data_IF_467347629950
#
_entry.id   IF_467347629950
#
_cell.length_a   1.000
_cell.length_b   1.000
_cell.length_c   1.000
_cell.angle_alpha   90.00
_cell.angle_beta   90.00
_cell.angle_gamma   90.00
#
_symmetry.space_group_name_H-M   'P 1'
#
loop_
_entity.id
_entity.type
_entity.pdbx_description
1 polymer ?
#
# COMPACT_ATOMS: atom_id res chain seq x y z
N UNK A 1 -3.53 -16.93 1.05
CA UNK A 1 -4.77 -17.77 0.32
C UNK A 1 -3.45 -18.04 -1.07
N UNK A 2 -4.07 -19.15 -1.59
CA UNK A 2 -4.37 -19.56 -2.51
C UNK A 2 -4.45 -19.28 -4.19
N UNK A 3 -4.79 -18.45 -4.95
CA UNK A 3 -5.36 -18.68 -6.07
C UNK A 3 -5.11 -19.57 -7.44
N UNK A 4 -5.59 -20.61 -7.50
CA UNK A 4 -5.61 -21.50 -8.90
C UNK A 4 -6.41 -21.06 -9.59
N UNK A 5 -5.71 -20.33 -11.01
CA UNK A 5 -6.41 -19.88 -12.54
C UNK A 5 -6.65 -20.77 -13.15
N UNK A 6 -7.91 -20.70 -13.54
CA UNK A 6 -7.94 -22.20 -14.83
C UNK A 6 -8.16 -21.95 -16.01
N UNK A 7 -8.09 -22.26 -16.71
CA UNK A 7 -8.90 -22.36 -18.68
C UNK A 7 -8.67 -23.43 -18.59
N UNK A 8 -9.68 -24.18 -19.42
CA UNK A 8 -9.65 -25.36 -20.07
C UNK A 8 -10.65 -25.25 -21.10
N UNK A 9 -10.43 -26.15 -22.09
CA UNK A 9 -11.65 -26.34 -23.28
C UNK A 9 -12.90 -27.05 -22.50
N UNK A 10 -13.19 -26.89 -23.98
CA UNK A 10 -15.14 -28.03 -23.53
C UNK A 10 -14.98 -29.26 -23.03
N UNK A 11 -15.87 -30.00 -22.60
CA UNK A 11 -15.70 -31.34 -22.23
C UNK A 11 -14.33 -31.97 -21.61
N UNK A 12 -13.81 -31.11 -20.39
CA UNK A 12 -12.31 -31.88 -19.74
C UNK A 12 -12.99 -32.28 -18.44
N UNK A 13 -12.58 -33.16 -18.23
CA UNK A 13 -13.10 -34.05 -16.84
C UNK A 13 -12.49 -33.62 -15.49
N UNK A 14 -13.02 -34.25 -14.61
CA UNK A 14 -12.35 -33.78 -12.96
C UNK A 14 -10.68 -34.08 -12.89
N UNK A 15 -10.86 -35.19 -13.42
CA UNK A 15 -9.45 -35.66 -13.59
C UNK A 15 -8.37 -35.14 -14.16
N UNK A 16 -8.40 -34.96 -15.33
CA UNK A 16 -7.71 -33.28 -16.41
C UNK A 16 -7.34 -32.51 -15.55
N UNK A 17 -8.57 -31.56 -14.52
CA UNK A 17 -8.18 -30.54 -14.00
C UNK A 17 -7.68 -30.90 -12.48
N UNK A 18 -7.96 -31.88 -11.64
CA UNK A 18 -7.30 -32.04 -10.64
C UNK A 18 -5.85 -32.38 -10.93
N UNK A 19 -5.54 -33.14 -11.56
CA UNK A 19 -4.08 -33.52 -12.21
C UNK A 19 -3.33 -32.10 -12.44
N UNK A 20 -4.01 -31.21 -13.76
CA UNK A 20 -3.08 -29.88 -13.90
C UNK A 20 -2.96 -28.67 -12.63
N UNK A 21 -3.83 -29.15 -11.93
CA UNK A 21 -3.69 -28.36 -10.43
C UNK A 21 -2.99 -28.54 -9.44
N UNK A 22 -2.89 -30.24 -9.26
CA UNK A 22 -1.64 -30.50 -8.46
C UNK A 22 -0.05 -30.43 -8.62
N UNK A 23 -0.14 -30.93 -10.12
CA UNK A 23 1.09 -30.52 -10.88
C UNK A 23 1.65 -29.08 -10.53
N UNK A 24 0.82 -28.38 -10.64
CA UNK A 24 1.46 -26.85 -9.94
C UNK A 24 1.33 -26.06 -8.81
N UNK A 25 0.47 -27.08 -7.58
CA UNK A 25 0.18 -26.45 -6.13
C UNK A 25 1.81 -26.17 -5.02
N UNK A 26 1.99 -25.25 -4.61
CA UNK A 26 2.94 -25.44 -4.09
C UNK A 26 3.11 -26.37 -2.67
N UNK A 27 3.81 -27.17 -2.18
CA UNK A 27 3.88 -28.48 -1.39
C UNK A 27 3.09 -27.64 -0.28
N UNK A 28 2.15 -28.34 0.10
CA UNK A 28 1.50 -27.70 2.01
C UNK A 28 0.78 -26.87 1.59
N UNK A 29 -0.01 -26.14 0.14
CA UNK A 29 -0.84 -25.34 0.29
C UNK A 29 -1.92 -25.32 1.00
N UNK A 30 -2.33 -24.27 1.46
CA UNK A 30 -3.25 -23.95 2.93
C UNK A 30 -4.06 -22.54 2.29
N UNK A 31 -6.00 -22.98 2.23
CA UNK A 31 -6.68 -22.12 1.69
C UNK A 31 -6.55 -21.48 0.29
N UNK A 32 -6.83 -22.69 -0.96
CA UNK A 32 -6.71 -22.82 -1.67
C UNK A 32 -8.58 -22.32 -2.53
N UNK A 33 -8.23 -21.54 -3.37
CA UNK A 33 -9.34 -21.22 -4.04
C UNK A 33 -9.02 -21.79 -5.86
N UNK A 34 -10.25 -22.09 -6.37
CA UNK A 34 -10.04 -22.30 -7.83
C UNK A 34 -10.83 -20.92 -8.74
N UNK A 35 -10.14 -20.25 -9.51
CA UNK A 35 -10.27 -19.36 -10.46
C UNK A 35 -10.60 -19.62 -11.76
N UNK A 36 -12.07 -18.66 -12.56
CA UNK A 36 -11.75 -18.82 -13.89
C UNK A 36 -12.77 -17.86 -14.14
N UNK A 37 -12.90 -17.73 -15.59
CA UNK A 37 -13.69 -16.84 -16.52
C UNK A 37 -15.03 -17.26 -16.23
N UNK A 38 -16.23 -16.41 -15.88
CA UNK A 38 -17.45 -16.73 -15.85
C UNK A 38 -17.75 -18.19 -16.90
N UNK A 39 -17.85 -17.65 -17.94
CA UNK A 39 -18.83 -18.93 -19.32
C UNK A 39 -17.81 -20.16 -18.84
N UNK A 40 -16.42 -20.16 -18.30
CA UNK A 40 -16.06 -21.65 -17.73
C UNK A 40 -16.33 -22.14 -16.77
N UNK A 41 -16.72 -21.54 -15.74
CA UNK A 41 -17.12 -21.70 -14.04
C UNK A 41 -18.26 -22.97 -14.24
N UNK A 42 -18.97 -22.89 -15.66
CA UNK A 42 -20.02 -23.69 -15.69
C UNK A 42 -20.05 -25.01 -16.50
N UNK A 43 -18.12 -25.56 -16.87
CA UNK A 43 -17.83 -26.63 -16.67
C UNK A 43 -17.68 -27.51 -15.84
N UNK A 44 -18.32 -28.80 -16.22
CA UNK A 44 -18.38 -29.93 -15.62
C UNK A 44 -17.28 -30.06 -14.35
N UNK A 45 -15.99 -30.63 -15.39
CA UNK A 45 -14.75 -30.94 -14.57
C UNK A 45 -14.20 -30.30 -13.74
N UNK A 46 -14.21 -28.22 -14.07
CA UNK A 46 -13.95 -27.34 -12.51
C UNK A 46 -14.65 -27.27 -11.98
N UNK A 47 -15.98 -27.15 -11.49
CA UNK A 47 -16.86 -27.64 -11.16
C UNK A 47 -16.81 -28.66 -9.66
N UNK A 48 -16.63 -29.78 -10.52
CA UNK A 48 -16.21 -31.41 -10.31
C UNK A 48 -14.87 -31.07 -9.15
N UNK A 49 -13.96 -30.58 -9.74
CA UNK A 49 -12.33 -30.99 -9.64
C UNK A 49 -12.68 -29.64 -7.73
N UNK A 50 -13.47 -28.45 -7.89
CA UNK A 50 -13.46 -27.85 -6.66
C UNK A 50 -14.33 -28.00 -5.88
N UNK A 51 -15.61 -29.48 -5.86
CA UNK A 51 -16.14 -29.71 -5.41
C UNK A 51 -15.44 -30.85 -4.56
N UNK A 52 -15.35 -31.46 -5.38
CA UNK A 52 -14.02 -32.50 -5.17
C UNK A 52 -13.35 -32.24 -3.48
N UNK A 53 -12.38 -31.09 -4.06
CA UNK A 53 -11.54 -30.34 -2.74
C UNK A 53 -12.11 -29.68 -1.88
N UNK A 54 -13.45 -29.54 -1.61
CA UNK A 54 -14.45 -28.45 -0.85
C UNK A 54 -13.13 -27.09 -1.01
N UNK A 55 -13.17 -26.86 -2.36
CA UNK A 55 -12.56 -25.45 -2.34
C UNK A 55 -13.62 -24.42 -3.12
N UNK A 56 -13.41 -23.06 -2.73
CA UNK A 56 -14.42 -22.19 -3.36
C UNK A 56 -14.26 -21.92 -4.71
N UNK A 57 -15.03 -21.70 -5.88
CA UNK A 57 -14.67 -21.38 -7.15
C UNK A 57 -15.26 -20.21 -7.40
N UNK A 58 -14.31 -19.10 -7.90
CA UNK A 58 -14.92 -17.69 -8.26
C UNK A 58 -14.73 -17.55 -9.58
N UNK A 59 -15.57 -17.08 -10.39
CA UNK A 59 -15.91 -16.40 -11.40
C UNK A 59 -15.50 -15.23 -12.11
N UNK A 60 -14.77 -14.80 -12.88
CA UNK A 60 -14.62 -13.11 -13.70
C UNK A 60 -15.17 -13.12 -15.01
N UNK A 61 -15.55 -12.11 -14.91
CA UNK A 61 -16.15 -11.74 -16.34
C UNK A 61 -15.34 -11.65 -17.13
N UNK A 62 -15.29 -11.89 -18.71
CA UNK A 62 -14.54 -11.34 -19.59
C UNK A 62 -13.76 -9.79 -19.52
N UNK A 63 -14.16 -9.06 -19.44
CA UNK A 63 -13.93 -7.48 -19.20
C UNK A 63 -13.15 -7.33 -18.55
N UNK A 64 -13.45 -7.62 -16.74
CA UNK A 64 -12.32 -7.62 -15.61
C UNK A 64 -11.05 -8.47 -15.72
N UNK A 65 -11.07 -9.26 -16.49
CA UNK A 65 -10.08 -10.36 -16.36
C UNK A 65 -8.98 -9.63 -18.27
N UNK A 66 -9.95 -8.74 -19.06
CA UNK A 66 -8.90 -8.38 -19.98
C UNK A 66 -8.13 -7.19 -19.58
N UNK A 67 -8.59 -6.77 -18.70
CA UNK A 67 -7.31 -5.81 -18.04
C UNK A 67 -6.47 -6.24 -17.39
N UNK A 68 -6.43 -7.30 -16.68
CA UNK A 68 -5.04 -7.82 -15.70
C UNK A 68 -4.09 -8.10 -16.02
N UNK A 69 -3.36 -7.26 -16.05
CA UNK A 69 -1.73 -7.36 -17.05
C UNK A 69 -1.20 -9.21 -16.62
N UNK A 70 -1.08 -9.95 -17.59
CA UNK A 70 -0.53 -10.96 -17.30
C UNK A 70 0.82 -11.36 -18.29
N UNK A 71 1.90 -11.99 -17.62
CA UNK A 71 3.25 -12.13 -18.36
C UNK A 71 3.61 -13.03 -18.89
N UNK A 72 2.31 -13.91 -19.50
CA UNK A 72 2.38 -14.60 -21.07
C UNK A 72 0.98 -14.11 -22.10
N UNK A 73 0.97 -12.96 -22.03
CA UNK A 73 -0.72 -13.42 -22.72
C UNK A 73 -0.83 -13.82 -24.15
N UNK A 74 -1.99 -14.11 -24.32
CA UNK A 74 -2.54 -15.20 -25.88
C UNK A 74 -3.04 -14.09 -27.07
N UNK A 75 -2.95 -13.86 -27.98
CA UNK A 75 -3.57 -12.71 -28.70
C UNK A 75 -5.15 -13.96 -29.74
N UNK A 76 -4.58 -15.29 -29.39
CA UNK A 76 -6.05 -16.44 -29.69
C UNK A 76 -7.11 -16.56 -28.68
N UNK A 77 -6.45 -16.15 -27.40
CA UNK A 77 -6.70 -16.32 -26.41
C UNK A 77 -8.02 -15.47 -26.34
N UNK A 78 -7.58 -14.36 -26.23
CA UNK A 78 -8.03 -13.00 -26.27
C UNK A 78 -8.97 -12.84 -27.30
N UNK A 79 -8.69 -13.30 -28.68
CA UNK A 79 -9.78 -13.42 -29.71
C UNK A 79 -11.17 -14.57 -29.18
N UNK A 80 -10.50 -15.37 -28.66
CA UNK A 80 -11.96 -16.67 -28.65
C UNK A 80 -12.60 -15.71 -26.90
N UNK A 81 -12.04 -15.41 -25.96
CA UNK A 81 -12.50 -15.07 -24.30
C UNK A 81 -12.42 -14.15 -24.42
N UNK A 82 -12.14 -13.17 -24.99
CA UNK A 82 -11.70 -11.44 -24.39
C UNK A 82 -10.63 -11.05 -23.23
N UNK A 83 -10.07 -12.03 -22.50
CA UNK A 83 -9.21 -11.94 -22.00
C UNK A 83 -7.93 -12.62 -22.68
N UNK A 84 -6.87 -12.01 -22.24
CA UNK A 84 -5.07 -12.13 -22.46
C UNK A 84 -4.56 -13.60 -22.41
N UNK A 85 -4.89 -14.39 -20.81
CA UNK A 85 -5.22 -15.70 -20.54
C UNK A 85 -6.00 -15.97 -19.64
N UNK A 86 -6.82 -16.66 -19.25
CA UNK A 86 -7.53 -16.69 -18.35
C UNK A 86 -7.27 -18.03 -16.79
N UNK A 87 -6.35 -18.18 -17.40
CA UNK A 87 -5.50 -18.80 -15.91
C UNK A 87 -4.91 -17.76 -15.31
N UNK A 88 -3.89 -17.15 -15.57
CA UNK A 88 -2.99 -15.66 -15.18
C UNK A 88 -3.84 -14.71 -14.68
N UNK A 89 -4.98 -14.32 -15.84
CA UNK A 89 -5.68 -13.42 -15.34
C UNK A 89 -6.82 -13.76 -13.55
N UNK A 90 -7.09 -14.86 -14.25
CA UNK A 90 -8.07 -15.15 -13.27
C UNK A 90 -7.27 -15.68 -11.83
N UNK A 91 -6.19 -15.90 -11.59
CA UNK A 91 -5.24 -15.97 -10.79
C UNK A 91 -4.68 -14.57 -10.17
N UNK A 92 -4.55 -13.79 -11.31
CA UNK A 92 -4.00 -12.19 -10.38
C UNK A 92 -5.11 -11.01 -10.47
N UNK A 93 -6.31 -11.48 -10.82
CA UNK A 93 -7.16 -9.97 -10.60
C UNK A 93 -7.91 -10.04 -9.28
N UNK A 94 -7.44 -10.52 -7.92
CA UNK A 94 -7.04 -10.09 -6.76
C UNK A 94 -6.39 -9.35 -6.09
N UNK A 95 -5.23 -8.81 -7.03
CA UNK A 95 -3.71 -8.10 -6.84
C UNK A 95 -2.75 -9.18 -6.22
N UNK A 96 -2.92 -10.58 -5.93
CA UNK A 96 -1.87 -11.36 -5.40
C UNK A 96 -0.43 -11.26 -6.42
N UNK A 97 0.52 -12.15 -6.19
CA UNK A 97 1.96 -12.60 -7.16
C UNK A 97 1.61 -13.80 -6.96
N UNK A 98 2.18 -13.82 -9.01
CA UNK A 98 2.26 -15.35 -9.66
C UNK A 98 3.30 -15.98 -8.94
N UNK A 99 3.19 -17.00 -8.54
CA UNK A 99 3.34 -18.13 -7.95
C UNK A 99 4.26 -19.23 -8.74
N UNK A 100 3.48 -19.47 -9.90
CA UNK A 100 3.25 -20.45 -10.98
C UNK A 100 2.69 -19.31 -12.30
N UNK A 101 3.71 -19.43 -13.30
CA UNK A 101 3.32 -18.87 -14.55
C UNK A 101 2.45 -19.88 -14.91
N UNK A 102 1.60 -19.43 -16.64
CA UNK A 102 1.06 -20.32 -17.52
C UNK A 102 1.54 -21.53 -17.45
N UNK A 103 0.89 -22.32 -16.94
CA UNK A 103 1.25 -24.13 -17.56
C UNK A 103 0.20 -24.64 -18.09
N UNK A 104 1.01 -25.37 -19.28
CA UNK A 104 -0.09 -26.00 -19.79
C UNK A 104 -0.26 -27.54 -19.78
N UNK A 105 -1.16 -28.42 -19.36
CA UNK A 105 -1.96 -29.57 -18.70
C UNK A 105 -2.79 -30.20 -19.65
N UNK A 106 -2.09 -30.69 -21.11
CA UNK A 106 -3.15 -31.70 -21.70
C UNK A 106 -4.37 -30.36 -22.70
N UNK A 107 -5.86 -30.13 -21.80
CA UNK A 107 -6.29 -29.63 -22.51
C UNK A 107 -6.90 -28.43 -20.84
N UNK A 108 -5.81 -28.43 -20.05
CA UNK A 108 -6.31 -27.82 -18.86
C UNK A 108 -5.13 -26.55 -19.43
N UNK A 109 -5.24 -25.07 -18.47
CA UNK A 109 -4.05 -24.44 -18.26
C UNK A 109 -4.25 -24.22 -17.00
N UNK A 110 -3.27 -23.57 -16.27
CA UNK A 110 -3.41 -23.80 -15.15
C UNK A 110 -1.94 -22.10 -14.76
N UNK A 111 -2.22 -21.53 -13.86
CA UNK A 111 -1.94 -20.73 -12.89
C UNK A 111 -1.79 -20.12 -11.96
N UNK A 112 -0.93 -20.01 -10.80
CA UNK A 112 -1.15 -19.93 -9.16
C UNK A 112 -0.37 -18.62 -8.81
N UNK A 113 -1.36 -17.84 -8.42
CA UNK A 113 -1.07 -16.80 -7.70
C UNK A 113 -1.13 -17.06 -5.85
N UNK A 114 0.15 -16.40 -5.06
CA UNK A 114 -0.18 -16.12 -3.79
C UNK A 114 -0.70 -14.97 -3.63
N UNK A 115 -1.61 -14.90 -2.51
CA UNK A 115 -2.18 -13.74 -1.88
C UNK A 115 -1.07 -12.75 -1.47
N UNK A 116 -0.86 -11.52 -1.49
CA UNK A 116 0.12 -10.31 -0.89
C UNK A 116 0.41 -11.02 0.89
N UNK A 117 1.70 -11.17 1.25
CA UNK A 117 1.43 -10.60 3.08
C UNK A 117 1.82 -9.31 3.37
N UNK A 118 0.42 -9.10 3.50
CA UNK A 118 -0.22 -8.13 4.16
C UNK A 118 0.92 -7.21 5.83
N UNK A 119 1.35 -8.23 6.33
CA UNK A 119 2.07 -7.70 7.41
C UNK A 119 3.78 -7.47 7.14
N UNK A 120 3.72 -7.69 5.62
CA UNK A 120 5.61 -7.60 5.43
C UNK A 120 5.99 -5.80 5.25
N UNK A 121 6.57 -5.49 6.09
CA UNK A 121 6.97 -4.13 6.75
C UNK A 121 8.02 -3.77 6.04
N UNK A 122 8.37 -2.41 5.78
CA UNK A 122 10.08 -1.83 4.78
C UNK A 122 11.13 -2.22 5.79
N UNK A 123 10.80 -1.70 7.02
CA UNK A 123 12.07 -1.83 8.30
C UNK A 123 12.38 -3.22 8.22
N UNK A 124 12.01 -3.89 7.97
CA UNK A 124 12.20 -5.70 7.47
C UNK A 124 13.73 -5.32 6.47
N UNK A 125 13.83 -4.68 5.34
CA UNK A 125 14.89 -4.34 4.44
C UNK A 125 15.61 -3.22 4.50
N UNK A 126 15.91 -2.60 6.53
CA UNK A 126 16.34 -1.44 6.95
C UNK A 126 17.53 -2.25 7.76
N UNK A 127 18.37 -3.08 7.60
CA UNK A 127 19.56 -4.32 8.40
C UNK A 127 20.75 -2.95 8.70
N UNK A 128 21.42 -3.37 10.13
CA UNK A 128 22.69 -2.30 10.04
C UNK A 128 23.69 -2.23 8.60
N UNK A 129 24.22 -1.26 8.65
CA UNK A 129 25.60 -1.11 7.72
C UNK A 129 24.91 -0.51 6.01
N UNK A 130 23.55 -0.93 5.87
CA UNK A 130 23.39 -0.34 4.81
C UNK A 130 21.99 1.27 4.83
N UNK A 131 22.76 1.28 3.86
CA UNK A 131 22.28 3.28 3.50
C UNK A 131 20.97 2.93 3.12
N UNK A 132 20.16 3.53 3.87
CA UNK A 132 18.34 3.03 4.27
C UNK A 132 17.89 3.80 3.36
N UNK A 133 17.12 3.54 1.92
CA UNK A 133 16.26 4.00 0.67
C UNK A 133 14.96 2.76 0.94
N UNK A 134 14.94 1.99 1.42
CA UNK A 134 13.55 1.11 2.62
C UNK A 134 12.53 1.99 3.27
N UNK A 135 12.92 2.97 4.01
CA UNK A 135 12.34 3.51 5.12
C UNK A 135 12.18 5.05 4.41
N UNK A 136 10.78 4.95 4.80
CA UNK A 136 10.40 6.99 4.26
C UNK A 136 10.49 7.66 5.29
N UNK A 137 11.48 7.46 6.75
CA UNK A 137 12.06 8.52 6.96
C UNK A 137 12.69 9.65 6.95
N UNK A 138 12.77 10.89 7.20
CA UNK A 138 13.26 11.89 7.23
C UNK A 138 14.25 11.59 7.49
N UNK A 139 15.90 11.55 7.09
CA UNK A 139 17.18 11.85 7.68
C UNK A 139 17.10 13.20 8.61
N UNK A 140 18.44 12.84 9.55
CA UNK A 140 18.84 13.75 10.58
C UNK A 140 17.68 14.17 11.49
N UNK A 141 16.36 13.57 11.84
CA UNK A 141 15.14 13.93 12.52
C UNK A 141 15.13 13.13 13.50
N UNK A 142 15.00 13.18 14.62
CA UNK A 142 14.32 13.77 15.31
C UNK A 142 15.15 15.58 15.83
N UNK A 143 15.14 16.78 15.26
CA UNK A 143 15.63 17.93 15.21
C UNK A 143 16.30 17.93 16.86
N UNK A 144 16.73 19.06 17.30
CA UNK A 144 17.68 19.04 18.40
C UNK A 144 16.79 19.89 19.77
N UNK A 145 15.44 20.81 18.94
CA UNK A 145 14.24 21.12 19.77
C UNK A 145 13.05 20.34 20.12
N UNK A 146 13.22 19.17 19.19
CA UNK A 146 11.87 18.30 19.48
C UNK A 146 12.61 16.64 20.30
N UNK A 147 14.15 16.32 20.07
CA UNK A 147 14.71 15.82 21.28
C UNK A 147 14.53 15.79 22.88
N UNK A 148 14.97 17.85 22.77
CA UNK A 148 14.54 18.18 23.81
C UNK A 148 13.45 18.33 24.62
N UNK A 149 12.16 18.41 23.88
CA UNK A 149 10.99 18.45 24.37
C UNK A 149 10.68 16.55 24.30
N UNK A 150 11.00 15.82 24.06
CA UNK A 150 10.94 14.43 23.96
C UNK A 150 11.51 14.10 25.86
N UNK A 151 12.76 14.55 25.83
CA UNK A 151 13.39 14.30 27.23
C UNK A 151 12.46 14.68 28.31
N UNK A 152 12.44 15.96 28.17
CA UNK A 152 11.68 16.53 29.10
C UNK A 152 10.20 15.68 29.42
N UNK A 153 9.54 15.32 28.50
CA UNK A 153 8.76 14.34 28.23
C UNK A 153 9.12 13.09 29.15
N UNK A 154 9.84 12.73 29.01
CA UNK A 154 10.32 11.13 29.38
C UNK A 154 10.25 11.22 31.00
N UNK A 155 11.13 12.75 31.47
CA UNK A 155 11.30 12.97 32.91
C UNK A 155 9.76 12.82 33.14
N UNK A 156 8.93 13.50 32.79
CA UNK A 156 7.49 13.59 33.23
C UNK A 156 6.58 12.38 33.33
N UNK A 157 6.93 11.13 32.87
CA UNK A 157 5.99 10.21 32.53
C UNK A 157 5.30 9.66 33.45
N UNK A 158 6.01 9.83 34.98
CA UNK A 158 5.41 9.20 36.27
C UNK A 158 4.61 9.24 36.65
N UNK A 159 3.36 10.64 35.59
CA UNK A 159 1.85 10.69 35.83
C UNK A 159 1.65 10.07 35.00
N UNK A 160 -0.06 10.02 35.03
CA UNK A 160 -0.64 9.26 34.06
C UNK A 160 -0.93 10.54 32.47
N UNK A 161 -1.31 10.33 31.32
CA UNK A 161 -1.18 11.15 30.39
C UNK A 161 -2.55 11.86 30.46
N UNK A 162 -2.12 13.29 30.57
CA UNK A 162 -3.11 14.05 29.87
C UNK A 162 -3.53 14.57 28.33
N UNK A 163 -3.95 14.15 27.74
CA UNK A 163 -4.36 14.44 26.49
C UNK A 163 -5.02 15.68 25.92
N UNK A 164 -5.19 16.61 26.50
CA UNK A 164 -6.43 17.59 26.03
C UNK A 164 -5.10 18.90 25.71
N UNK A 165 -3.99 18.86 26.25
CA UNK A 165 -3.04 19.98 25.75
C UNK A 165 -2.95 19.93 24.18
N UNK A 166 -2.79 18.30 23.92
CA UNK A 166 -2.18 17.71 22.61
C UNK A 166 -3.58 17.66 21.30
N UNK A 167 -4.71 17.68 22.22
CA UNK A 167 -5.91 18.14 21.08
C UNK A 167 -6.28 19.18 20.93
N UNK A 168 -5.95 19.77 21.58
CA UNK A 168 -6.46 21.40 21.23
C UNK A 168 -5.77 21.64 20.30
N UNK A 169 -4.19 21.26 20.32
CA UNK A 169 -3.13 22.17 19.47
C UNK A 169 -3.41 21.39 18.33
N UNK A 170 -3.78 20.13 17.98
CA UNK A 170 -4.32 19.39 16.85
C UNK A 170 -5.15 19.89 15.93
N UNK A 171 -6.06 20.46 16.98
CA UNK A 171 -7.73 20.76 16.52
C UNK A 171 -7.28 22.44 15.82
N UNK A 172 -6.87 23.26 16.93
CA UNK A 172 -6.15 24.17 16.03
C UNK A 172 -5.47 24.67 14.95
N UNK A 173 -4.35 23.74 14.60
CA UNK A 173 -3.84 23.67 13.52
C UNK A 173 -4.34 23.00 12.50
N UNK A 174 -5.65 22.03 12.41
CA UNK A 174 -6.11 22.46 10.93
C UNK A 174 -7.78 22.73 11.25
N UNK A 175 -7.74 24.00 12.23
CA UNK A 175 -9.14 24.53 11.97
C UNK A 175 -10.25 23.58 12.49
N UNK A 176 -10.51 22.78 13.54
CA UNK A 176 -11.02 21.94 13.46
C UNK A 176 -11.66 21.81 15.24
N UNK A 177 -12.96 21.74 15.41
CA UNK A 177 -12.82 21.21 16.43
C UNK A 177 -12.63 20.24 17.24
N UNK A 178 -12.37 20.15 18.45
CA UNK A 178 -11.36 19.14 19.65
C UNK A 178 -12.02 17.97 19.66
N UNK A 179 -13.30 18.06 19.46
CA UNK A 179 -13.94 16.67 18.85
C UNK A 179 -14.15 16.21 17.99
N UNK A 180 -13.80 16.85 17.02
CA UNK A 180 -13.34 15.92 15.78
C UNK A 180 -11.85 15.64 15.43
N UNK A 181 -11.47 15.73 16.63
CA UNK A 181 -9.51 14.89 17.06
C UNK A 181 -9.59 13.72 17.59
N UNK A 182 -9.26 12.68 16.95
CA UNK A 182 -8.93 11.58 17.96
C UNK A 182 -7.42 11.41 17.68
N UNK A 183 -6.58 11.34 18.89
CA UNK A 183 -5.22 11.12 19.28
C UNK A 183 -5.02 9.55 19.04
N UNK A 184 -3.83 9.07 18.19
CA UNK A 184 -3.68 7.93 18.05
C UNK A 184 -2.23 6.96 18.57
N UNK A 185 -1.79 5.94 19.01
CA UNK A 185 -0.62 5.51 18.75
C UNK A 185 0.23 5.29 17.69
N UNK A 186 -0.04 5.93 16.92
CA UNK A 186 0.53 5.90 15.39
C UNK A 186 -0.80 6.04 14.34
N UNK A 187 -0.58 6.45 13.22
CA UNK A 187 -1.51 6.28 12.43
C UNK A 187 -1.92 4.79 12.08
N UNK A 188 -1.39 3.80 12.23
CA UNK A 188 -1.47 2.25 12.23
C UNK A 188 -3.01 2.22 13.44
N UNK A 189 -2.86 2.83 14.65
CA UNK A 189 -3.96 2.03 14.87
C UNK A 189 -5.34 3.06 15.05
N UNK A 190 -5.12 3.96 14.00
CA UNK A 190 -6.50 4.11 13.68
C UNK A 190 -7.27 3.10 12.91
N UNK A 191 -6.70 2.67 12.00
CA UNK A 191 -6.94 1.43 10.95
C UNK A 191 -7.84 0.35 11.73
N UNK A 192 -7.08 -0.11 13.13
CA UNK A 192 -8.11 -0.99 13.91
C UNK A 192 -8.59 -0.73 14.18
N UNK A 193 -8.77 0.41 14.88
CA UNK A 193 -10.00 1.12 16.15
C UNK A 193 -11.16 1.29 14.89
N UNK A 194 -10.90 1.66 13.57
CA UNK A 194 -12.16 1.93 12.34
C UNK A 194 -12.45 0.64 12.43
N UNK A 195 -11.78 -0.44 11.94
CA UNK A 195 -12.33 -1.54 11.64
C UNK A 195 -13.04 -2.54 12.81
N UNK A 196 -12.85 -2.25 14.08
CA UNK A 196 -13.64 -2.72 15.44
C UNK A 196 -14.91 -2.09 15.21
N UNK A 197 -14.85 -0.28 15.08
CA UNK A 197 -16.04 0.32 15.03
C UNK A 197 -16.93 -0.12 14.47
N UNK A 198 -16.19 -0.01 12.81
CA UNK A 198 -17.48 -0.28 12.26
C UNK A 198 -18.03 -1.73 11.92
N UNK A 199 -19.37 -2.05 10.87
CA UNK A 199 -19.39 -3.07 10.50
C UNK A 199 -19.46 -2.84 8.97
N UNK A 200 -18.81 -2.63 8.08
CA UNK A 200 -19.07 -2.71 6.87
C UNK A 200 -19.52 -3.79 5.90
N UNK A 201 -20.38 -3.23 5.27
CA UNK A 201 -21.20 -4.27 3.91
C UNK A 201 -20.01 -4.30 3.23
N UNK A 202 -19.80 -3.42 2.27
CA UNK A 202 -18.89 -3.60 1.08
C UNK A 202 -17.63 -2.20 1.46
N UNK A 203 -16.27 -3.03 2.16
CA UNK A 203 -15.15 -2.35 2.37
C UNK A 203 -14.68 -2.12 0.94
N UNK A 204 -14.49 -0.97 0.50
CA UNK A 204 -12.99 -0.96 -0.46
C UNK A 204 -11.96 -0.29 0.13
N UNK A 205 -10.43 -1.07 -0.48
CA UNK A 205 -9.36 -0.75 -0.23
C UNK A 205 -8.57 -0.13 -1.36
N UNK A 206 -8.20 1.03 -1.64
CA UNK A 206 -7.66 1.35 -2.60
C UNK A 206 -6.03 0.60 -2.79
N UNK A 207 -5.54 0.08 -3.98
CA UNK A 207 -4.61 -0.27 -3.66
C UNK A 207 -3.69 -0.45 -5.39
N UNK A 208 -2.42 -0.07 -5.52
CA UNK A 208 -1.31 -0.39 -4.65
C UNK A 208 -1.47 0.42 -3.60
N UNK A 209 -1.48 0.58 -2.22
CA UNK A 209 -1.35 1.63 -0.86
C UNK A 209 -0.87 0.64 -0.18
N UNK A 210 -0.50 1.22 0.76
CA UNK A 210 0.28 0.92 2.37
C UNK A 210 -1.33 -0.51 2.97
N UNK A 211 -0.66 -1.64 3.48
CA UNK A 211 -1.54 -2.66 3.16
C UNK A 211 -2.40 -2.83 4.82
N UNK A 212 -2.05 -1.95 5.64
CA UNK A 212 -2.24 -1.63 7.17
C UNK A 212 -3.85 -1.49 6.89
N UNK A 213 -4.63 -1.09 6.56
CA UNK A 213 -6.01 -1.01 6.30
C UNK A 213 -6.68 -2.24 6.26
N UNK A 214 -6.00 -2.61 5.20
CA UNK A 214 -7.01 -3.86 5.18
C UNK A 214 -6.34 -5.19 5.72
N UNK A 215 -5.35 -5.31 6.37
CA UNK A 215 -4.94 -6.33 7.41
C UNK A 215 -5.55 -6.20 8.34
N UNK A 216 -6.24 -4.67 8.90
CA UNK A 216 -6.66 -4.73 10.07
C UNK A 216 -8.24 -4.62 9.84
N UNK A 217 -8.92 -4.63 8.80
CA UNK A 217 -10.42 -4.93 8.43
C UNK A 217 -10.41 -6.91 8.30
N UNK A 218 -9.67 -6.81 7.71
CA UNK A 218 -9.23 -8.81 7.96
C UNK A 218 -8.95 -9.45 8.80
N UNK A 219 -8.38 -8.79 9.81
CA UNK A 219 -8.56 -9.10 10.94
C UNK A 219 -9.07 -8.78 12.27
N UNK A 220 -10.20 -7.85 11.55
CA UNK A 220 -11.38 -8.16 12.74
C UNK A 220 -12.60 -9.14 11.63
N UNK A 221 -12.71 -9.49 11.17
CA UNK A 221 -13.54 -10.13 9.78
C UNK A 221 -14.09 -9.87 8.90
N UNK A 222 -13.71 -8.44 8.57
CA UNK A 222 -14.48 -7.92 7.64
C UNK A 222 -14.09 -8.70 5.92
N UNK A 223 -14.76 -8.92 4.89
CA UNK A 223 -14.74 -8.88 4.21
C UNK A 223 -13.98 -7.70 2.89
N UNK A 224 -12.55 -7.56 2.62
CA UNK A 224 -12.49 -6.39 1.78
C UNK A 224 -12.65 -6.54 0.28
N UNK A 225 -12.69 -5.70 -0.55
CA UNK A 225 -12.69 -5.93 -2.14
C UNK A 225 -11.23 -4.31 -2.39
N UNK A 226 -10.87 -5.45 -3.22
CA UNK A 226 -9.42 -4.35 -3.78
C UNK A 226 -9.87 -3.61 -4.71
N UNK A 227 -9.51 -2.38 -4.59
CA UNK A 227 -9.71 -1.52 -6.09
C UNK A 227 -8.14 -0.97 -6.69
N UNK A 228 -7.86 -1.86 -7.87
CA UNK A 228 -6.17 -1.73 -8.19
C UNK A 228 -6.69 -1.06 -9.27
N UNK A 229 -5.57 0.02 -8.83
CA UNK A 229 -5.14 1.02 -9.71
C UNK A 229 -4.18 0.54 -10.52
N UNK A 230 -3.98 1.28 -12.09
CA UNK A 230 -3.30 0.52 -12.52
C UNK A 230 -2.49 2.05 -13.16
N UNK A 231 -0.94 1.41 -13.64
CA UNK A 231 -0.23 1.99 -14.49
C UNK A 231 -0.51 2.47 -15.70
N UNK A 232 0.04 3.76 -16.54
CA UNK A 232 1.23 4.47 -15.70
C UNK A 232 0.61 5.46 -14.52
N UNK A 233 -0.36 5.61 -14.84
CA UNK A 233 -1.08 6.73 -13.59
C UNK A 233 -1.07 6.41 -12.28
N UNK A 234 -1.31 5.40 -11.60
CA UNK A 234 -2.16 5.05 -10.39
C UNK A 234 -3.06 6.02 -10.05
N UNK A 235 -4.63 6.57 -11.24
CA UNK A 235 -5.02 7.55 -10.43
C UNK A 235 -6.44 6.96 -10.28
N UNK A 236 -6.60 7.28 -8.88
CA UNK A 236 -8.27 7.17 -8.63
C UNK A 236 -9.48 6.83 -9.78
N UNK A 237 -9.97 6.25 -9.69
CA UNK A 237 -11.26 5.62 -11.07
C UNK A 237 -11.98 4.73 -10.64
N UNK A 238 -13.27 4.91 -11.27
CA UNK A 238 -14.11 3.82 -10.30
C UNK A 238 -14.38 2.95 -9.45
N UNK A 239 -14.53 3.86 -8.38
CA UNK A 239 -15.05 3.39 -6.93
C UNK A 239 -16.51 3.13 -6.88
N UNK A 240 -16.99 1.87 -6.48
CA UNK A 240 -17.91 1.37 -6.51
C UNK A 240 -18.87 2.23 -5.49
N UNK A 241 -20.21 2.83 -6.02
CA UNK A 241 -20.75 3.81 -5.82
C UNK A 241 -21.68 3.55 -4.27
N UNK A 242 -22.02 2.10 -4.24
CA UNK A 242 -22.46 1.14 -3.21
C UNK A 242 -21.39 0.92 -2.09
N UNK A 243 -20.04 1.47 -2.38
CA UNK A 243 -19.00 0.48 -1.17
C UNK A 243 -19.74 1.69 -0.14
N UNK A 244 -19.83 0.92 1.37
CA UNK A 244 -19.94 1.77 2.28
C UNK A 244 -19.01 2.07 4.00
N UNK A 245 -17.73 1.93 3.28
CA UNK A 245 -15.95 2.00 3.64
C UNK A 245 -15.38 2.34 2.58
N UNK A 246 -14.41 3.32 2.33
CA UNK A 246 -13.63 3.45 1.63
C UNK A 246 -12.17 3.87 2.15
N UNK A 247 -11.18 3.55 2.06
CA UNK A 247 -9.74 3.56 2.08
C UNK A 247 -8.92 3.66 1.38
N UNK A 248 -8.18 4.80 1.11
CA UNK A 248 -6.98 5.49 0.34
C UNK A 248 -5.94 6.01 0.71
N UNK A 249 -4.41 6.28 0.39
CA UNK A 249 -3.83 7.05 0.68
C UNK A 249 -3.52 7.90 -0.36
N UNK A 250 -3.35 9.25 -0.01
CA UNK A 250 -2.95 10.78 -0.61
C UNK A 250 -1.91 11.58 -0.34
N UNK A 251 -0.63 11.62 -0.41
CA UNK A 251 -0.19 10.98 -1.43
C UNK A 251 -0.26 9.28 -0.76
N UNK A 252 -0.43 8.35 -2.13
CA UNK A 252 -0.60 6.86 -1.60
C UNK A 252 1.24 6.29 -1.73
N UNK A 253 1.05 5.50 -0.88
CA UNK A 253 2.44 4.56 -0.53
C UNK A 253 2.17 3.44 -1.26
N UNK A 254 3.21 3.10 -2.28
CA UNK A 254 4.35 3.03 -2.55
C UNK A 254 4.32 3.83 -3.88
N UNK A 255 3.23 4.88 -4.77
CA UNK A 255 3.20 4.72 -5.91
C UNK A 255 3.75 6.22 -5.91
N UNK A 256 3.94 6.92 -4.69
CA UNK A 256 3.88 8.41 -4.31
C UNK A 256 3.17 9.47 -5.24
N UNK A 257 1.86 8.88 -5.76
CA UNK A 257 0.70 9.82 -6.48
C UNK A 257 -0.17 10.26 -5.73
N UNK A 258 -0.21 11.67 -6.00
CA UNK A 258 -1.16 13.00 -5.10
C UNK A 258 -2.11 12.71 -6.03
N UNK A 259 -3.72 12.37 -5.76
CA UNK A 259 -4.54 12.82 -6.44
C UNK A 259 -5.26 13.76 -5.91
N UNK A 260 -5.70 14.50 -6.60
CA UNK A 260 -6.21 15.63 -6.80
C UNK A 260 -7.52 15.74 -5.29
N UNK A 261 -6.78 17.08 -5.05
CA UNK A 261 -8.26 16.86 -3.52
C UNK A 261 -9.65 16.72 -3.54
N UNK A 262 -10.09 17.71 -5.30
CA UNK A 262 -11.33 17.50 -5.76
C UNK A 262 -11.91 15.64 -6.03
N UNK A 263 -11.25 15.29 -6.58
CA UNK A 263 -11.18 13.80 -6.89
C UNK A 263 -11.66 12.89 -5.66
N UNK A 264 -10.56 13.18 -4.68
CA UNK A 264 -10.99 12.35 -3.35
C UNK A 264 -12.20 12.66 -2.80
N UNK A 265 -12.26 14.18 -2.91
CA UNK A 265 -13.52 14.64 -1.57
C UNK A 265 -14.85 14.65 -2.84
N UNK A 266 -14.90 13.97 -4.10
CA UNK A 266 -16.48 13.50 -4.45
C UNK A 266 -16.80 12.28 -4.38
N UNK A 267 -16.14 11.45 -3.80
CA UNK A 267 -16.25 9.99 -2.92
C UNK A 267 -17.17 9.94 -1.59
N UNK A 268 -17.10 11.12 -1.15
CA UNK A 268 -17.85 12.03 0.05
C UNK A 268 -18.97 11.90 0.02
N UNK A 269 -19.72 10.76 1.00
CA UNK A 269 -21.70 10.37 0.72
C UNK A 269 -22.16 10.08 2.17
N UNK A 270 -23.22 10.54 2.45
CA UNK A 270 -23.79 10.08 3.22
C UNK A 270 -24.02 8.37 3.41
N UNK A 271 -24.03 7.69 4.18
CA UNK A 271 -23.77 6.24 4.53
C UNK A 271 -22.21 6.01 4.05
N UNK A 272 -21.27 6.71 3.56
CA UNK A 272 -19.93 6.07 3.69
C UNK A 272 -18.68 6.82 4.50
N UNK A 273 -18.37 5.81 5.15
CA UNK A 273 -16.79 6.53 5.65
C UNK A 273 -16.12 6.71 4.38
N UNK A 274 -15.54 7.52 4.53
CA UNK A 274 -14.39 7.84 3.41
C UNK A 274 -12.83 8.19 4.40
N UNK A 275 -12.36 7.07 4.48
CA UNK A 275 -10.32 7.60 4.89
C UNK A 275 -9.49 7.72 4.32
N UNK A 276 -8.92 8.65 4.02
CA UNK A 276 -7.94 9.56 3.90
C UNK A 276 -6.76 9.24 4.35
N UNK A 277 -5.08 8.48 4.60
CA UNK A 277 -4.32 8.28 4.94
C UNK A 277 -3.24 9.37 4.42
N UNK A 278 -3.55 10.22 5.06
CA UNK A 278 -2.42 11.78 4.62
C UNK A 278 -1.01 11.27 5.66
N UNK A 279 -0.65 10.49 5.88
CA UNK A 279 0.86 10.34 6.32
C UNK A 279 1.81 10.69 5.61
N UNK A 280 1.81 11.05 4.82
CA UNK A 280 2.69 11.99 3.52
C UNK A 280 2.51 13.04 3.05
N UNK A 281 1.17 13.78 3.47
CA UNK A 281 0.48 15.27 3.06
C UNK A 281 1.92 15.92 3.71
N UNK A 282 2.89 16.42 4.73
CA UNK A 282 3.95 17.18 4.80
C UNK A 282 4.62 17.40 4.21
N UNK A 283 4.69 16.36 3.10
CA UNK A 283 6.01 15.82 1.92
C UNK A 283 5.93 16.73 1.31
N UNK A 284 4.60 17.79 1.01
CA UNK A 284 4.17 18.01 -0.18
C UNK A 284 4.05 19.16 0.22
N UNK A 285 4.56 20.47 -0.58
CA UNK A 285 4.55 21.70 -0.54
C UNK A 285 3.31 22.65 -0.58
N UNK A 286 2.87 22.82 0.37
CA UNK A 286 1.28 23.77 0.62
C UNK A 286 0.13 22.79 0.28
N UNK A 287 0.57 21.74 0.99
CA UNK A 287 -0.58 20.61 0.67
C UNK A 287 -1.47 20.45 -0.02
N UNK A 288 -1.68 20.46 -1.52
CA UNK A 288 -3.17 20.79 -1.89
C UNK A 288 -3.99 19.77 -2.93
N UNK A 289 -3.44 18.37 -1.84
CA UNK A 289 -4.67 17.38 -1.89
C UNK A 289 -4.90 16.92 -0.26
N UNK A 290 -4.71 18.36 0.71
CA UNK A 290 -4.85 17.73 1.72
C UNK A 290 -6.89 17.80 2.13
N UNK A 291 -6.94 17.10 2.67
CA UNK A 291 -8.70 17.11 3.39
C UNK A 291 -8.86 17.48 4.43
N UNK A 292 -7.60 17.59 5.41
CA UNK A 292 -7.64 17.64 7.03
C UNK A 292 -8.64 18.65 7.32
N UNK A 293 -8.40 19.75 6.67
CA UNK A 293 -9.32 20.86 7.49
C UNK A 293 -11.11 20.64 6.37
N UNK A 294 -11.26 20.01 5.73
CA UNK A 294 -12.60 19.97 5.30
C UNK A 294 -13.73 19.52 6.31
N UNK A 295 -14.87 19.91 6.45
CA UNK A 295 -16.02 19.80 7.54
C UNK A 295 -16.86 19.67 6.54
N UNK A 296 -17.14 19.79 5.52
CA UNK A 296 -18.55 19.89 4.78
C UNK A 296 -18.70 18.32 4.01
N UNK A 297 -17.47 17.71 3.94
CA UNK A 297 -17.36 16.40 3.68
C UNK A 297 -18.26 15.11 4.27
N UNK A 298 -19.34 14.75 3.98
CA UNK A 298 -20.12 13.57 4.97
C UNK A 298 -19.34 12.42 5.03
N UNK A 299 -18.85 11.81 6.39
CA UNK A 299 -17.82 10.40 6.48
C UNK A 299 -16.17 10.44 6.42
N UNK A 300 -15.85 11.77 5.98
CA UNK A 300 -14.72 11.62 6.11
C UNK A 300 -14.21 11.19 7.22
N UNK A 301 -12.72 10.31 7.27
CA UNK A 301 -11.79 10.42 7.89
C UNK A 301 -10.54 10.71 7.46
N UNK A 302 -9.44 11.88 8.01
CA UNK A 302 -8.65 11.74 7.48
C UNK A 302 -7.56 11.42 8.55
N UNK A 303 -6.42 10.48 8.31
CA UNK A 303 -5.45 10.02 9.09
C UNK A 303 -4.02 10.54 9.24
N UNK A 304 -2.94 11.24 10.31
CA UNK A 304 -2.13 12.09 10.04
C UNK A 304 -1.23 10.70 10.96
N UNK A 305 0.27 11.38 10.76
CA UNK A 305 1.15 10.90 11.32
C UNK A 305 2.69 11.88 11.51
N UNK A 306 3.01 11.88 12.81
CA UNK A 306 4.30 12.41 13.11
C UNK A 306 5.57 11.68 12.33
N UNK A 307 5.04 10.31 12.10
CA UNK A 307 6.53 9.34 11.52
C UNK A 307 7.70 9.67 10.71
N UNK A 308 7.03 10.22 9.50
CA UNK A 308 7.43 10.72 8.52
C UNK A 308 8.89 12.01 8.43
N UNK A 309 8.14 12.95 8.53
CA UNK A 309 8.55 14.38 8.26
C UNK A 309 9.21 14.44 9.86
N UNK A 310 8.96 14.33 10.95
CA UNK A 310 9.63 14.64 12.48
C UNK A 310 10.82 13.18 12.95
N UNK A 311 11.05 12.26 12.39
CA UNK A 311 11.48 10.91 12.39
C UNK A 311 11.03 10.42 13.78
N UNK A 312 9.71 10.18 14.42
CA UNK A 312 9.26 9.63 15.21
C UNK A 312 8.54 8.20 15.40
N UNK A 313 9.42 7.62 14.46
CA UNK A 313 8.26 6.22 13.96
C UNK A 313 8.61 5.26 15.23
N UNK A 314 9.55 5.42 16.27
CA UNK A 314 10.12 4.98 17.26
C UNK A 314 8.60 4.69 18.26
N UNK A 315 8.35 6.09 18.21
CA UNK A 315 7.48 6.69 19.81
C UNK A 315 6.14 6.43 19.38
N UNK A 316 6.06 6.37 18.04
CA UNK A 316 3.96 5.11 17.56
C UNK A 316 3.12 6.74 17.82
N UNK A 317 3.42 8.14 17.15
CA UNK A 317 2.58 8.85 17.36
C UNK A 317 1.60 9.43 16.36
N UNK A 318 0.24 9.41 15.98
CA UNK A 318 -0.55 9.83 15.12
C UNK A 318 -2.06 10.59 15.11
N UNK A 319 -2.97 10.97 15.00
CA UNK A 319 -4.25 11.43 14.72
C UNK A 319 -5.09 11.24 13.95
N UNK A 320 -6.45 11.70 13.56
CA UNK A 320 -7.56 11.43 12.94
C UNK A 320 -8.25 12.63 13.43
N UNK A 321 -8.79 12.96 12.38
CA UNK A 321 -9.51 13.91 12.05
C UNK A 321 -10.84 13.91 11.63
N UNK A 322 -12.27 14.10 11.92
CA UNK A 322 -13.43 13.58 10.91
C UNK A 322 -14.62 14.05 12.09
N UNK A 323 -15.70 13.28 11.22
CA UNK A 323 -16.77 13.80 12.54
C UNK A 323 -16.76 13.77 14.01
N UNK A 324 -17.53 13.58 14.63
CA UNK A 324 -17.20 14.22 16.15
C UNK A 324 -17.94 12.54 16.87
N UNK A 325 -19.12 12.47 15.59
CA UNK A 325 -19.49 10.58 16.68
C UNK A 325 -19.11 9.91 15.93
N UNK A 326 -18.39 9.71 14.80
CA UNK A 326 -17.26 9.03 14.15
C UNK A 326 -16.19 8.68 14.55
N UNK A 327 -15.72 9.63 15.62
CA UNK A 327 -14.87 10.00 16.30
C UNK A 327 -14.49 9.31 17.51
N UNK A 328 -16.11 9.66 17.93
CA UNK A 328 -16.24 8.79 19.76
C UNK A 328 -16.62 7.68 19.36
N UNK A 329 -16.98 7.10 18.52
CA UNK A 329 -16.97 5.71 18.01
C UNK A 329 -15.80 5.29 17.91
N UNK A 330 -14.71 5.81 17.05
CA UNK A 330 -13.38 4.94 17.28
C UNK A 330 -12.97 5.32 18.53
N UNK A 331 -13.18 6.66 19.55
CA UNK A 331 -12.64 6.62 20.73
C UNK A 331 -12.91 5.35 21.89
N UNK A 332 -14.22 4.98 21.65
CA UNK A 332 -14.61 4.07 22.44
C UNK A 332 -14.23 2.77 22.42
N UNK A 333 -13.02 2.48 21.02
CA UNK A 333 -12.34 1.27 21.13
C UNK A 333 -11.08 1.35 21.35
N UNK A 334 -10.59 2.16 21.97
CA UNK A 334 -9.53 2.94 22.75
C UNK A 334 -9.28 2.29 24.01
N UNK A 335 -7.64 1.78 24.29
CA UNK A 335 -8.23 1.16 26.06
C UNK A 335 -7.56 3.03 26.84
N UNK A 336 -7.79 2.71 28.07
CA UNK A 336 -7.51 3.72 28.84
C UNK A 336 -6.08 4.78 28.35
N UNK A 337 -6.03 5.42 28.30
CA UNK A 337 -4.74 6.58 28.40
C UNK A 337 -3.97 5.96 26.71
N UNK A 338 -4.59 5.79 25.89
CA UNK A 338 -3.71 5.22 24.69
C UNK A 338 -2.38 5.75 24.05
N UNK A 339 -2.01 6.76 24.77
CA UNK A 339 -1.50 8.44 23.87
C UNK A 339 -0.80 8.02 25.28
N UNK A 340 0.92 7.82 24.79
CA UNK A 340 2.14 8.54 25.66
C UNK A 340 2.58 9.63 25.92
N UNK A 341 2.30 9.98 27.27
CA UNK A 341 3.38 11.53 27.72
C UNK A 341 4.23 11.98 26.21
N UNK A 342 5.04 11.54 26.35
CA UNK A 342 6.35 12.01 25.10
C UNK A 342 5.48 11.99 23.71
N UNK A 343 4.61 11.41 22.95
CA UNK A 343 4.13 10.71 22.21
C UNK A 343 2.72 12.50 22.55
N UNK A 344 2.28 12.86 23.63
CA UNK A 344 1.37 13.61 23.20
C UNK A 344 2.15 15.23 23.38
N UNK A 345 3.49 15.38 24.01
CA UNK A 345 4.29 15.93 23.97
C UNK A 345 4.87 16.79 22.39
N UNK A 346 5.07 15.91 22.21
CA UNK A 346 5.28 15.81 20.29
C UNK A 346 4.17 16.67 19.21
N UNK A 347 3.19 15.57 19.86
CA UNK A 347 1.67 16.80 19.22
C UNK A 347 1.56 17.85 19.15
N UNK A 348 1.20 18.31 20.69
CA UNK A 348 1.86 20.02 20.88
C UNK A 348 3.10 20.61 20.39
N UNK A 349 3.81 20.06 20.29
CA UNK A 349 5.01 20.70 19.81
C UNK A 349 5.28 21.06 18.32
N UNK A 350 4.79 19.96 17.66
CA UNK A 350 4.89 20.04 16.52
C UNK A 350 3.79 20.23 15.84
N UNK A 351 2.95 21.17 16.49
CA UNK A 351 1.52 21.29 15.61
C UNK A 351 1.98 23.17 15.28
N UNK A 352 2.73 23.92 16.09
CA UNK A 352 3.22 25.34 16.15
C UNK A 352 2.95 25.66 15.14
N UNK A 353 2.58 26.90 14.95
CA UNK A 353 3.12 27.69 13.59
C UNK A 353 4.77 27.58 12.91
N UNK A 354 5.43 27.74 13.83
CA UNK A 354 6.92 27.37 14.21
C UNK A 354 7.59 25.67 13.31
N UNK A 355 7.20 24.74 13.98
CA UNK A 355 7.20 23.31 13.80
C UNK A 355 6.47 23.58 12.34
N UNK A 356 5.56 23.78 12.37
CA UNK A 356 4.87 23.31 10.53
C UNK A 356 5.65 24.58 9.68
N UNK A 357 6.18 25.22 9.48
CA UNK A 357 6.89 26.10 8.91
C UNK A 357 8.00 25.46 8.24
N UNK A 358 8.81 25.05 9.32
CA UNK A 358 9.97 24.14 9.63
C UNK A 358 9.68 22.83 8.59
N UNK A 359 8.62 22.00 8.80
CA UNK A 359 8.12 20.99 8.01
C UNK A 359 7.33 21.80 6.54
N UNK A 360 7.29 22.85 6.33
CA UNK A 360 6.89 23.21 5.30
C UNK A 360 8.24 23.66 4.09
N UNK A 361 9.45 23.75 5.01
CA UNK A 361 10.35 24.36 4.56
C UNK A 361 11.18 22.83 3.71
N UNK A 362 11.08 22.14 4.61
CA UNK A 362 11.59 20.49 4.74
C UNK A 362 10.93 20.18 3.37
N UNK A 363 9.80 20.28 3.21
CA UNK A 363 8.95 19.39 1.97
C UNK A 363 9.25 20.30 0.70
N UNK A 364 9.65 21.52 0.92
CA UNK A 364 10.27 22.19 0.06
C UNK A 364 11.63 22.31 -0.55
N UNK A 365 12.67 21.81 0.18
CA UNK A 365 13.45 21.25 -0.09
C UNK A 365 13.88 19.61 -0.50
N UNK A 366 12.51 19.07 -0.38
CA UNK A 366 12.60 17.69 -0.85
C UNK A 366 12.31 17.53 -2.00
N UNK A 367 11.63 18.17 -2.52
CA UNK A 367 11.61 18.71 -4.06
C UNK A 367 12.75 19.03 -4.89
N UNK A 368 13.35 19.35 -4.23
CA UNK A 368 15.02 19.53 -5.07
C UNK A 368 15.33 18.02 -5.31
N UNK A 369 15.30 17.58 -4.06
CA UNK A 369 16.22 16.05 -3.72
C UNK A 369 15.47 15.34 -4.79
N UNK A 370 14.02 14.85 -4.40
CA UNK A 370 13.52 14.13 -5.53
C UNK A 370 13.65 14.65 -7.24
N UNK A 371 13.48 15.43 -7.70
CA UNK A 371 14.27 16.28 -8.98
C UNK A 371 15.48 15.75 -9.05
N UNK A 372 16.59 15.54 -7.96
CA UNK A 372 17.96 15.40 -8.42
C UNK A 372 17.90 14.06 -8.54
N UNK A 373 17.05 12.78 -7.65
CA UNK A 373 16.99 12.00 -7.52
C UNK A 373 16.36 11.08 -8.89
N UNK A 374 15.56 11.82 -9.89
CA UNK A 374 14.80 11.60 -10.72
C UNK A 374 15.63 11.38 -12.12
N UNK A 375 16.24 12.97 -12.06
CA UNK A 375 17.38 13.26 -12.93
C UNK A 375 18.97 12.34 -13.29
N UNK A 376 18.48 11.77 -11.79
CA UNK A 376 20.16 10.75 -12.04
C UNK A 376 19.72 9.26 -12.39
N UNK A 377 18.36 8.88 -12.58
CA UNK A 377 18.14 7.64 -12.55
C UNK A 377 18.35 7.37 -14.06
N UNK A 378 18.92 5.74 -14.32
CA UNK A 378 19.71 5.33 -15.40
C UNK A 378 18.17 5.42 -16.53
N UNK A 379 18.62 4.86 -17.78
CA UNK A 379 17.71 5.31 -18.85
C UNK A 379 16.51 4.35 -18.47
N UNK A 380 17.44 2.30 -18.22
CA UNK A 380 16.59 1.59 -18.10
C UNK A 380 15.42 1.30 -17.14
N UNK A 381 15.42 2.02 -16.15
CA UNK A 381 14.50 2.32 -15.03
C UNK A 381 13.45 3.56 -15.45
N UNK A 382 12.20 2.55 -15.69
CA UNK A 382 11.06 3.23 -15.39
C UNK A 382 10.28 3.63 -14.02
N UNK A 383 10.59 5.13 -14.10
CA UNK A 383 9.28 6.04 -12.93
C UNK A 383 7.84 5.95 -12.71
N UNK A 384 7.20 5.11 -12.38
CA UNK A 384 5.89 4.24 -12.62
C UNK A 384 5.08 5.99 -11.39
N UNK A 385 4.41 6.54 -12.40
CA UNK A 385 3.53 7.26 -11.34
C UNK A 385 4.13 8.70 -11.63
N UNK A 386 3.47 10.30 -11.31
CA UNK A 386 4.08 11.36 -10.88
C UNK A 386 4.65 11.24 -9.23
N UNK A 387 5.67 10.95 -9.04
CA UNK A 387 5.81 11.45 -7.53
C UNK A 387 5.58 12.20 -6.92
N UNK A 388 4.96 12.61 -5.97
CA UNK A 388 4.99 13.83 -5.16
C UNK A 388 5.51 13.73 -3.52
N UNK A 389 5.44 12.81 -3.22
CA UNK A 389 6.11 12.25 -1.71
C UNK A 389 7.76 11.96 -1.15
N UNK A 390 7.76 11.46 -0.36
CA UNK A 390 9.43 11.50 0.32
C UNK A 390 9.51 9.98 -0.20
N UNK A 391 9.80 9.53 -1.32
CA UNK A 391 9.74 8.31 -2.22
C UNK A 391 9.36 8.31 -3.74
N UNK A 392 10.12 7.31 -4.52
CA UNK A 392 9.80 6.89 -5.54
C UNK A 392 9.37 5.48 -6.02
N UNK A 393 8.25 5.43 -6.78
CA UNK A 393 8.18 3.89 -7.36
C UNK A 393 8.79 3.51 -8.93
N UNK A 394 10.00 2.56 -9.07
CA UNK A 394 10.90 2.09 -10.06
C UNK A 394 9.87 1.23 -10.59
N UNK A 395 10.24 0.68 -11.71
CA UNK A 395 10.33 -0.43 -12.24
C UNK A 395 11.23 -0.62 -13.12
N UNK A 396 11.84 -1.96 -12.90
CA UNK A 396 13.11 -2.82 -13.02
C UNK A 396 12.79 -4.07 -13.66
N UNK A 397 12.81 -4.25 -15.07
CA UNK A 397 12.66 -6.00 -15.16
C UNK A 397 13.81 -6.67 -14.63
N UNK A 398 13.53 -7.69 -13.71
CA UNK A 398 14.40 -8.52 -12.56
C UNK A 398 14.37 -7.81 -11.57
N UNK A 399 13.50 -7.08 -10.81
CA UNK A 399 14.20 -6.01 -9.87
C UNK A 399 14.33 -7.25 -8.82
N UNK A 400 14.06 -7.71 -8.55
CA UNK A 400 14.39 -9.02 -7.52
C UNK A 400 15.74 -9.30 -7.06
N UNK A 401 16.89 -9.67 -8.16
CA UNK A 401 18.13 -9.68 -7.89
C UNK A 401 18.52 -8.86 -8.52
N UNK A 402 18.24 -7.37 -8.46
CA UNK A 402 18.47 -6.17 -8.77
C UNK A 402 18.48 -5.47 -7.38
N UNK A 403 17.37 -6.11 -6.83
CA UNK A 403 17.69 -5.48 -5.35
C UNK A 403 18.43 -6.47 -4.09
N UNK A 404 18.90 -7.55 -4.75
CA UNK A 404 19.95 -8.37 -4.11
C UNK A 404 21.12 -7.91 -4.02
N UNK A 405 21.42 -7.32 -5.23
CA UNK A 405 22.85 -7.24 -6.24
C UNK A 405 22.88 -5.60 -5.15
N UNK A 406 22.02 -4.57 -5.48
CA UNK A 406 22.38 -3.45 -4.32
C UNK A 406 22.10 -3.64 -2.51
N UNK A 407 22.20 -4.51 -2.16
CA UNK A 407 22.18 -4.93 -0.85
C UNK A 407 23.16 -5.41 -0.57
N UNK A 408 24.13 -6.12 -1.34
CA UNK A 408 25.12 -6.48 -1.58
C UNK A 408 26.21 -5.65 -1.68
N UNK A 409 25.85 -4.60 -2.32
CA UNK A 409 26.21 -2.99 -2.47
C UNK A 409 26.09 -2.09 -1.60
N UNK A 410 25.56 -2.82 -0.17
CA UNK A 410 25.14 -1.75 0.96
C UNK A 410 23.95 -0.81 0.69
N UNK A 411 22.94 -0.97 -0.45
CA UNK A 411 21.66 -0.58 -0.42
C UNK A 411 20.60 -1.39 -0.17
N UNK A 412 19.89 -0.69 0.98
CA UNK A 412 18.34 -1.35 1.29
C UNK A 412 17.36 0.11 0.69
N UNK A 413 16.59 -0.93 -0.16
CA UNK A 413 15.85 -0.66 -1.27
C UNK A 413 14.25 -1.26 -0.40
N UNK A 414 13.12 -0.95 -0.94
CA UNK A 414 11.75 -1.23 -0.65
C UNK A 414 11.34 -2.59 -1.80
N UNK A 415 11.11 -3.74 -1.11
CA UNK A 415 10.23 -4.55 -2.73
C UNK A 415 8.88 -4.10 -2.89
N UNK A 416 8.57 -3.91 -3.94
CA UNK A 416 7.53 -3.56 -4.71
C UNK A 416 6.32 -4.67 -4.24
N UNK A 417 6.29 -5.95 -4.79
CA UNK A 417 5.27 -7.31 -4.84
C UNK A 417 5.13 -7.46 -3.62
N UNK A 418 5.12 -6.62 -2.13
CA UNK A 418 4.56 -6.49 -1.22
C UNK A 418 3.25 -5.57 -1.01
N UNK A 419 3.14 -5.24 -1.92
CA UNK A 419 1.68 -4.24 -1.93
C UNK A 419 0.90 -5.04 -3.70
N UNK A 420 -0.49 -5.23 -3.05
CA UNK A 420 -1.02 -5.74 -3.74
C UNK A 420 -1.23 -4.74 -5.21
N UNK A 421 -1.34 -5.31 -6.60
CA UNK A 421 -1.45 -5.09 -7.82
C UNK A 421 0.12 -4.67 -8.07
N UNK A 422 1.11 -4.69 -7.39
CA UNK A 422 2.52 -4.57 -7.76
C UNK A 422 3.23 -6.03 -8.43
N UNK A 423 4.31 -6.16 -8.68
CA UNK A 423 4.98 -6.72 -9.22
C UNK A 423 6.88 -6.92 -8.52
N UNK A 424 7.18 -8.38 -8.39
CA UNK A 424 8.49 -8.66 -8.42
C UNK A 424 9.43 -7.30 -9.07
N UNK A 425 8.94 -6.79 -10.24
CA UNK A 425 10.18 -6.03 -10.95
C UNK A 425 9.67 -4.46 -10.16
N UNK A 426 8.91 -4.19 -9.21
CA UNK A 426 8.74 -2.81 -8.38
C UNK A 426 9.72 -2.58 -7.24
N UNK A 427 10.28 -1.85 -7.12
CA UNK A 427 10.88 -1.15 -6.01
C UNK A 427 10.98 0.12 -5.74
N UNK A 428 10.58 0.28 -4.47
CA UNK A 428 10.49 1.79 -3.90
C UNK A 428 11.64 2.58 -3.18
N UNK A 429 11.78 3.28 -3.70
CA UNK A 429 13.37 4.23 -2.99
C UNK A 429 12.67 5.27 -2.40
N UNK A 430 13.28 5.86 -1.48
CA UNK A 430 13.37 6.72 -0.26
C UNK A 430 13.99 7.56 -1.03
N UNK A 431 13.61 9.24 -1.23
CA UNK A 431 14.36 10.22 -1.28
C UNK A 431 15.17 10.87 -0.70
N UNK A 432 16.53 10.97 -0.55
CA UNK A 432 17.69 11.57 -0.02
C UNK A 432 18.48 12.50 -0.21
N UNK A 433 19.78 12.98 0.32
CA UNK A 433 20.08 14.64 -0.60
C UNK A 433 20.12 13.96 -2.07
N UNK A 434 21.02 14.99 -2.63
CA UNK A 434 21.20 14.55 -3.71
C UNK A 434 22.74 13.83 -4.40
N UNK A 435 23.55 14.23 -3.25
CA UNK A 435 24.85 13.07 -3.05
C UNK A 435 24.87 11.73 -3.20
N UNK A 436 23.54 11.29 -1.89
CA UNK A 436 23.26 10.37 -1.74
C UNK A 436 22.10 9.64 -3.13
N UNK A 437 21.21 10.25 -3.55
CA UNK A 437 20.59 9.61 -4.61
C UNK A 437 21.76 9.83 -5.96
N UNK A 438 22.32 10.29 -6.53
CA UNK A 438 23.73 10.12 -7.31
C UNK A 438 24.55 8.60 -7.21
N UNK A 439 24.95 8.79 -6.02
CA UNK A 439 25.60 7.15 -5.61
C UNK A 439 24.84 6.42 -5.89
N UNK A 440 23.45 6.13 -5.06
CA UNK A 440 22.69 5.20 -5.44
C UNK A 440 22.44 4.81 -6.96
N UNK A 441 21.91 5.97 -7.66
CA UNK A 441 21.96 5.91 -9.10
C UNK A 441 22.94 5.24 -9.97
N UNK A 442 24.53 5.46 -9.30
CA UNK A 442 25.34 5.55 -10.24
C UNK A 442 25.43 3.50 -10.08
N UNK A 443 25.60 3.27 -8.62
CA UNK A 443 25.17 1.52 -8.43
C UNK A 443 24.47 0.91 -8.88
N UNK A 444 23.41 1.27 -9.27
CA UNK A 444 21.87 0.90 -9.98
C UNK A 444 22.46 1.04 -11.61
N UNK A 445 23.07 1.95 -12.19
CA UNK A 445 23.63 1.59 -13.30
C UNK A 445 24.32 0.63 -13.83
N UNK A 446 25.31 0.28 -12.72
CA UNK A 446 26.71 -0.89 -12.98
C UNK A 446 25.64 -2.22 -12.77
N UNK A 447 24.81 -1.70 -12.01
CA UNK A 447 24.20 -3.22 -11.50
C UNK A 447 22.98 -3.99 -12.90
N UNK A 448 22.44 -2.48 -13.18
CA UNK A 448 21.89 -2.78 -14.68
C UNK A 448 22.74 -3.47 -16.16
N UNK A 449 23.85 -2.16 -16.29
CA UNK A 449 24.65 -3.16 -17.48
C UNK A 449 25.65 -4.32 -17.05
N UNK A 450 25.72 -5.23 -16.11
CA UNK A 450 25.92 -6.41 -15.83
C UNK A 450 25.07 -7.28 -15.91
N UNK A 451 24.01 -7.18 -15.40
CA UNK A 451 22.85 -8.13 -16.41
C UNK A 451 22.47 -7.68 -17.71
N UNK A 452 22.93 -7.05 -18.68
CA UNK A 452 22.75 -6.80 -19.63
C UNK A 452 23.69 -7.39 -20.79
N UNK A 453 24.69 -7.51 -20.27
CA UNK A 453 25.95 -8.73 -20.56
C UNK A 453 25.03 -9.92 -20.90
N UNK A 454 25.11 -10.76 -21.74
CA UNK A 454 24.84 -11.99 -21.80
C UNK A 454 25.72 -13.02 -20.83
N UNK A 455 25.20 -13.66 -20.08
CA UNK A 455 26.62 -14.76 -19.60
C UNK A 455 26.99 -16.08 -20.80
N UNK A 456 27.79 -15.18 -21.58
CA UNK A 456 28.88 -16.28 -21.98
C UNK A 456 29.64 -16.40 -21.09
N UNK A 457 29.77 -17.66 -20.78
CA UNK A 457 30.54 -18.76 -19.84
C UNK A 457 29.97 -19.43 -18.48
N UNK A 458 29.43 -19.84 -18.48
CA UNK A 458 29.09 -21.09 -17.83
C UNK A 458 28.50 -22.50 -17.99
#
# INVERSE_FOLDING_TARGET
MITVGVGASTGVTVEEVLAAVDAVLPPGARGVQLATLTRRGLEPGIRGAAAVRAWPLVTHDADQLATVPVPAPSAAVSAAVGTPSVAEAAALVGGGQLVVGKTVHGRVTVAVAADVDLRHHGDAEATPGLVDLAVNVRAGTPPAWLRTVLHDAVDASAAYPDARPARAAVAAAHGRDESEVLLTAGAAETFTLLARALTPRRAVVVHPSFTEPEAALRAAGHAVERLLLEPPSYLLRDVPEDADLVVLGNPTNPTSVLHPAAAVAALARPGRVLVVDEAFADTVPGEPGSLAGRTDLPGLLVVRSLTKTWGLAGLRVGYALGPADLVAALAAQQPHWPVSTPALAALVACSTPAARAEAAAAAHELTGHRAALLAALPPAVQVVGDPRASFVLLRVPGAARVRERLRDRGWAVRRGDTFPGLTGDHLRVAVRDPGTSRAFAAVLAEILAETATPEEHR
#
